data_IF_289159948561
#
_entry.id   IF_289159948561
#
_cell.length_a   1.000
_cell.length_b   1.000
_cell.length_c   1.000
_cell.angle_alpha   90.00
_cell.angle_beta   90.00
_cell.angle_gamma   90.00
#
_symmetry.space_group_name_H-M   'P 1'
#
loop_
_entity.id
_entity.type
_entity.pdbx_description
1 polymer ?
#
# COMPACT_ATOMS: atom_id res chain seq x y z
N UNK A 1 -33.91 14.40 -38.97
CA UNK A 1 -33.40 15.52 -38.01
C UNK A 1 -33.13 15.19 -36.45
N UNK A 2 -34.34 14.25 -36.27
CA UNK A 2 -33.97 13.69 -34.61
C UNK A 2 -33.39 12.63 -34.61
N UNK A 3 -32.67 11.99 -35.31
CA UNK A 3 -31.03 11.12 -35.37
C UNK A 3 -29.92 11.70 -35.02
N UNK A 4 -29.80 13.16 -36.32
CA UNK A 4 -28.48 13.92 -35.90
C UNK A 4 -28.66 14.19 -34.49
N UNK A 5 -29.73 14.70 -33.99
CA UNK A 5 -29.63 15.63 -32.95
C UNK A 5 -29.63 14.43 -31.58
N UNK A 6 -29.71 13.44 -31.50
CA UNK A 6 -29.72 11.89 -31.11
C UNK A 6 -28.45 11.69 -30.93
N UNK A 7 -27.40 11.46 -32.41
CA UNK A 7 -25.82 11.20 -31.94
C UNK A 7 -24.88 11.86 -31.81
N UNK A 8 -25.53 13.58 -31.92
CA UNK A 8 -24.85 14.37 -31.76
C UNK A 8 -25.05 14.63 -29.83
N UNK A 9 -25.78 14.45 -29.43
CA UNK A 9 -26.13 14.65 -28.17
C UNK A 9 -25.30 13.27 -27.38
N UNK A 10 -25.11 11.99 -27.92
CA UNK A 10 -24.33 11.01 -27.95
C UNK A 10 -23.00 11.64 -27.86
N UNK A 11 -22.53 11.93 -28.58
CA UNK A 11 -21.31 12.05 -29.14
C UNK A 11 -20.58 13.26 -27.63
N UNK A 12 -21.31 14.15 -27.25
CA UNK A 12 -20.76 15.41 -26.23
C UNK A 12 -20.92 14.81 -25.30
N UNK A 13 -21.60 13.38 -24.85
CA UNK A 13 -21.92 12.72 -23.42
C UNK A 13 -21.07 11.74 -23.38
N UNK A 14 -20.94 11.02 -24.36
CA UNK A 14 -19.62 9.99 -24.32
C UNK A 14 -18.68 10.11 -25.31
N UNK A 15 -17.73 11.00 -25.54
CA UNK A 15 -16.72 10.95 -26.24
C UNK A 15 -15.47 9.95 -26.07
N UNK A 16 -15.52 9.16 -24.79
CA UNK A 16 -14.10 8.45 -24.61
C UNK A 16 -14.29 6.82 -24.79
N UNK A 17 -13.36 6.37 -25.31
CA UNK A 17 -13.65 4.51 -25.13
C UNK A 17 -12.81 4.42 -24.86
N UNK A 18 -12.57 3.03 -24.59
CA UNK A 18 -11.50 1.97 -23.82
C UNK A 18 -11.24 0.74 -24.66
N UNK A 19 -10.23 0.91 -25.04
CA UNK A 19 -9.46 -0.02 -25.93
C UNK A 19 -8.80 -0.43 -25.75
N UNK A 20 -8.49 -2.45 -25.88
CA UNK A 20 -7.61 -3.19 -25.51
C UNK A 20 -6.58 -3.01 -26.45
N UNK A 21 -5.04 -2.36 -26.03
CA UNK A 21 -3.88 -2.31 -27.01
C UNK A 21 -3.65 -3.43 -27.19
N UNK A 22 -3.34 -4.45 -28.31
CA UNK A 22 -3.21 -6.11 -28.74
C UNK A 22 -1.54 -5.95 -29.46
N UNK A 23 -1.04 -4.67 -29.36
CA UNK A 23 0.45 -4.82 -29.74
C UNK A 23 1.51 -5.61 -28.65
N UNK A 24 1.23 -6.83 -28.39
CA UNK A 24 1.75 -7.65 -27.42
C UNK A 24 3.43 -7.97 -27.95
N UNK A 25 4.03 -7.87 -28.65
CA UNK A 25 5.44 -8.03 -29.06
C UNK A 25 6.27 -7.21 -28.85
N UNK A 26 6.13 -5.76 -27.97
CA UNK A 26 7.12 -5.00 -27.38
C UNK A 26 6.68 -4.27 -25.84
N UNK A 27 6.27 -5.19 -24.57
CA UNK A 27 5.91 -4.46 -23.27
C UNK A 27 6.06 -4.35 -22.47
N UNK A 28 6.59 -3.42 -21.66
CA UNK A 28 7.07 -3.37 -20.41
C UNK A 28 5.77 -2.74 -19.28
N UNK A 29 5.90 -3.55 -18.44
CA UNK A 29 4.96 -3.68 -17.38
C UNK A 29 5.48 -3.76 -16.08
N UNK A 30 5.30 -2.28 -15.35
CA UNK A 30 5.67 -2.25 -13.57
C UNK A 30 5.48 -3.20 -12.86
N UNK A 31 6.06 -3.62 -12.24
CA UNK A 31 5.69 -4.60 -10.87
C UNK A 31 4.84 -4.16 -10.32
N UNK A 32 3.42 -4.61 -9.44
CA UNK A 32 2.75 -3.48 -8.21
C UNK A 32 3.96 -3.35 -6.93
N UNK A 33 3.33 -2.41 -6.50
CA UNK A 33 3.90 -2.29 -5.11
C UNK A 33 3.55 -3.64 -4.20
N UNK A 34 4.19 -3.77 -3.24
CA UNK A 34 3.92 -4.71 -2.46
C UNK A 34 4.69 -4.33 -0.76
N UNK A 35 3.22 -3.75 0.01
CA UNK A 35 3.52 -3.34 1.15
C UNK A 35 3.79 -4.69 2.13
N UNK A 36 4.32 -4.76 3.07
CA UNK A 36 4.16 -5.75 4.72
C UNK A 36 3.88 -4.56 5.53
N UNK A 37 3.11 -5.11 6.20
CA UNK A 37 2.68 -4.18 7.53
C UNK A 37 2.49 -5.49 8.62
N UNK A 38 3.56 -5.26 9.50
CA UNK A 38 3.38 -6.36 10.97
C UNK A 38 2.20 -6.15 11.79
N UNK A 39 1.77 -7.11 11.63
CA UNK A 39 1.03 -8.04 12.85
C UNK A 39 0.75 -7.79 14.29
N UNK A 40 0.08 -7.38 15.05
CA UNK A 40 -0.12 -7.45 16.60
C UNK A 40 0.29 -8.52 16.79
N UNK A 41 1.30 -8.86 17.73
CA UNK A 41 1.50 -10.32 18.37
C UNK A 41 1.87 -10.07 20.12
N UNK A 42 0.73 -10.76 20.41
CA UNK A 42 0.85 -10.38 22.04
C UNK A 42 2.07 -10.98 22.99
N UNK A 43 2.60 -11.69 22.72
CA UNK A 43 3.78 -12.04 23.54
C UNK A 43 4.70 -10.97 23.13
N UNK A 44 5.23 -10.67 21.92
CA UNK A 44 6.39 -9.67 21.59
C UNK A 44 5.82 -8.43 22.73
N UNK A 45 4.74 -8.03 22.32
CA UNK A 45 4.48 -6.70 22.77
C UNK A 45 4.39 -6.94 24.24
N UNK A 46 4.04 -7.90 24.99
CA UNK A 46 4.34 -7.78 26.50
C UNK A 46 5.74 -7.63 27.07
N UNK A 47 6.17 -8.15 26.25
CA UNK A 47 8.08 -8.12 26.41
C UNK A 47 8.85 -6.76 26.61
N UNK A 48 8.16 -6.30 25.60
CA UNK A 48 8.26 -4.92 24.74
C UNK A 48 7.61 -4.12 25.98
N UNK A 49 6.69 -3.96 26.70
CA UNK A 49 5.90 -3.21 27.11
C UNK A 49 6.20 -3.07 28.77
N UNK A 50 6.77 -4.60 29.15
CA UNK A 50 7.69 -4.81 30.41
C UNK A 50 9.13 -3.89 30.64
N UNK A 51 9.97 -3.89 29.38
CA UNK A 51 10.92 -3.43 29.39
C UNK A 51 10.57 -2.24 29.28
N UNK A 52 9.70 -1.30 28.55
CA UNK A 52 9.91 0.13 28.38
C UNK A 52 9.02 0.61 29.88
N UNK A 53 7.94 0.14 30.00
CA UNK A 53 7.19 0.69 31.24
C UNK A 53 6.69 0.24 32.49
N UNK A 54 8.08 -0.71 32.71
CA UNK A 54 8.32 -1.78 33.97
C UNK A 54 7.32 -3.19 34.44
N UNK A 55 7.84 -4.17 35.08
CA UNK A 55 6.74 -5.23 35.63
C UNK A 55 5.92 -4.54 36.18
N UNK A 56 5.72 -3.25 37.35
CA UNK A 56 4.87 -3.16 38.20
C UNK A 56 3.31 -1.92 37.63
N UNK A 57 3.61 -2.01 35.76
CA UNK A 57 2.53 -0.93 35.01
C UNK A 57 1.20 -1.60 35.22
N UNK A 58 0.66 -0.73 34.56
CA UNK A 58 -0.78 -0.71 34.71
C UNK A 58 -1.39 -1.58 33.39
N UNK A 59 -1.80 -3.02 33.23
CA UNK A 59 -2.09 -3.75 31.99
C UNK A 59 -2.83 -3.08 31.13
N UNK A 60 -3.80 -2.25 32.13
CA UNK A 60 -4.43 -1.66 30.69
C UNK A 60 -4.03 -0.64 29.74
N UNK A 61 -2.55 -0.24 30.33
CA UNK A 61 -1.66 0.41 29.17
C UNK A 61 -1.06 -0.57 27.87
N UNK A 62 -0.89 -1.80 27.92
CA UNK A 62 -0.46 -2.53 26.98
C UNK A 62 -1.60 -2.74 26.18
N UNK A 63 -3.08 -2.92 26.48
CA UNK A 63 -3.84 -3.04 25.52
C UNK A 63 -4.23 -1.42 24.34
N UNK A 64 -3.87 -0.49 25.32
CA UNK A 64 -3.52 0.89 24.06
C UNK A 64 -2.68 1.07 24.06
N UNK A 65 -1.60 0.33 23.74
CA UNK A 65 -0.61 0.71 23.30
C UNK A 65 -0.82 -0.52 22.09
N UNK A 66 -1.32 -1.23 21.66
CA UNK A 66 -1.30 -2.23 20.68
C UNK A 66 -2.59 -1.36 19.96
N UNK A 67 -3.59 -1.29 20.71
CA UNK A 67 -4.76 -0.48 19.95
C UNK A 67 -3.99 0.95 19.15
N UNK A 68 -3.13 1.73 19.55
CA UNK A 68 -2.57 2.92 19.01
C UNK A 68 -1.07 2.29 18.00
N UNK A 69 -0.43 1.58 18.31
CA UNK A 69 0.59 1.05 17.59
C UNK A 69 0.51 -0.13 16.45
N UNK A 70 -1.17 -0.53 16.33
CA UNK A 70 -1.31 -1.77 15.71
C UNK A 70 -2.89 -1.04 15.45
N UNK A 71 -2.79 -0.03 14.57
CA UNK A 71 -4.10 0.81 14.70
C UNK A 71 -4.95 -0.66 13.51
N UNK A 72 -6.49 -0.39 13.64
CA UNK A 72 -7.34 -1.37 12.95
C UNK A 72 -8.71 -0.95 12.50
N UNK A 73 -8.26 0.62 12.45
CA UNK A 73 -9.77 1.16 12.35
C UNK A 73 -10.49 1.76 13.75
N UNK A 74 -10.38 1.01 14.74
CA UNK A 74 -10.63 1.88 15.55
C UNK A 74 -9.89 1.47 17.09
N UNK A 75 -10.24 2.64 17.71
CA UNK A 75 -9.51 2.39 19.30
C UNK A 75 -10.81 2.09 20.47
N UNK A 76 -10.21 1.12 20.79
CA UNK A 76 -11.47 0.33 21.60
C UNK A 76 -11.35 -0.04 22.93
N UNK A 77 -10.24 0.38 23.31
CA UNK A 77 -9.01 0.81 24.88
C UNK A 77 -8.68 2.26 24.91
N UNK A 78 -9.04 3.33 23.95
CA UNK A 78 -8.81 4.78 24.56
C UNK A 78 -10.01 5.25 25.62
N UNK A 79 -10.98 4.91 26.14
CA UNK A 79 -11.41 5.36 27.23
C UNK A 79 -10.81 5.13 28.23
N UNK A 80 -9.44 4.23 28.53
CA UNK A 80 -9.16 3.58 29.74
C UNK A 80 -8.62 5.05 30.38
N UNK A 81 -8.13 6.04 29.04
CA UNK A 81 -7.31 7.24 29.28
C UNK A 81 -7.95 7.71 30.29
N UNK A 82 -9.22 7.81 30.06
CA UNK A 82 -9.96 8.80 31.43
C UNK A 82 -9.48 8.48 32.81
N UNK A 83 -9.27 7.17 32.76
CA UNK A 83 -8.51 6.67 34.41
C UNK A 83 -7.75 6.96 34.47
N UNK A 84 -6.92 6.38 33.62
CA UNK A 84 -5.17 5.73 33.45
C UNK A 84 -4.28 6.88 33.27
N UNK A 85 -3.37 7.59 33.31
CA UNK A 85 -2.63 8.60 32.57
C UNK A 85 -1.84 7.66 30.98
N UNK A 86 -2.23 7.80 30.57
CA UNK A 86 -1.84 6.75 29.02
C UNK A 86 -0.81 7.68 28.56
N UNK A 87 0.16 6.83 27.56
CA UNK A 87 1.39 7.64 26.87
C UNK A 87 0.86 8.42 25.66
N UNK A 88 1.37 9.51 25.68
CA UNK A 88 1.20 10.26 24.23
C UNK A 88 2.06 10.30 22.68
N UNK A 89 2.98 10.18 23.49
CA UNK A 89 3.84 10.42 22.42
C UNK A 89 3.88 8.62 21.49
N UNK A 90 3.37 9.46 20.26
CA UNK A 90 3.17 8.05 19.76
C UNK A 90 4.03 7.94 18.44
N UNK A 91 4.43 8.66 18.10
CA UNK A 91 6.11 8.32 17.17
C UNK A 91 6.55 7.56 18.21
N UNK A 92 6.85 7.52 19.56
CA UNK A 92 8.13 6.90 20.50
C UNK A 92 7.15 5.32 20.77
N UNK A 93 6.19 5.45 20.68
CA UNK A 93 5.33 3.88 20.83
C UNK A 93 5.75 3.37 19.30
N UNK A 94 5.79 3.89 18.39
CA UNK A 94 5.31 3.22 16.97
C UNK A 94 6.66 2.88 16.41
N UNK A 95 8.00 3.54 16.78
CA UNK A 95 9.23 3.33 16.66
C UNK A 95 9.76 2.40 18.06
N UNK A 96 8.98 2.16 18.86
CA UNK A 96 9.96 0.98 19.83
C UNK A 96 9.05 -0.16 20.04
N UNK A 97 7.83 -0.36 19.24
CA UNK A 97 6.65 -1.66 19.35
C UNK A 97 6.86 -2.07 18.02
N UNK A 98 7.07 -1.65 16.86
CA UNK A 98 7.33 -2.34 15.46
C UNK A 98 8.45 -2.68 15.19
N UNK A 99 8.70 -3.57 14.69
CA UNK A 99 10.07 -4.05 13.99
C UNK A 99 10.55 -3.54 12.83
N UNK A 100 11.65 -3.31 13.12
CA UNK A 100 12.36 -2.60 11.93
C UNK A 100 12.66 -3.64 10.46
N UNK A 101 12.50 -2.55 9.63
CA UNK A 101 12.65 -3.14 8.41
C UNK A 101 13.66 -4.81 8.15
N UNK A 102 15.17 -4.28 9.02
CA UNK A 102 15.97 -5.46 8.95
C UNK A 102 15.25 -7.03 9.22
N UNK A 103 14.87 -6.52 10.83
CA UNK A 103 14.84 -7.82 11.07
C UNK A 103 13.19 -8.54 10.57
N UNK A 104 12.70 -7.33 10.68
CA UNK A 104 10.97 -7.82 9.69
C UNK A 104 11.09 -8.85 8.54
N UNK A 105 11.88 -8.69 7.45
CA UNK A 105 12.07 -8.71 5.94
C UNK A 105 13.32 -8.89 5.52
N UNK A 106 13.70 -10.40 5.20
CA UNK A 106 15.01 -11.36 5.17
C UNK A 106 15.01 -11.62 4.03
N UNK A 107 16.11 -12.39 3.33
CA UNK A 107 16.12 -13.18 2.44
C UNK A 107 15.40 -12.65 1.20
N UNK A 108 15.77 -11.66 0.86
CA UNK A 108 15.14 -11.22 -0.17
C UNK A 108 15.81 -11.31 -2.12
N UNK A 109 14.87 -11.33 -3.32
CA UNK A 109 15.64 -11.82 -4.51
C UNK A 109 14.28 -11.59 -5.05
N UNK A 110 15.16 -10.83 -6.06
CA UNK A 110 14.22 -10.43 -7.59
C UNK A 110 14.65 -11.16 -8.78
N UNK A 111 13.76 -12.15 -9.58
CA UNK A 111 14.64 -13.18 -10.57
C UNK A 111 15.16 -14.23 -10.31
N UNK A 112 15.52 -14.35 -8.97
CA UNK A 112 16.21 -15.03 -8.40
C UNK A 112 17.81 -14.52 -8.31
N UNK A 113 17.45 -13.33 -8.14
CA UNK A 113 18.90 -12.35 -7.91
C UNK A 113 18.81 -11.60 -6.56
N UNK A 114 19.73 -11.77 -5.55
CA UNK A 114 19.29 -11.54 -4.08
C UNK A 114 19.80 -9.73 -3.94
N UNK A 115 19.31 -9.19 -3.30
CA UNK A 115 19.02 -7.77 -2.76
C UNK A 115 18.54 -7.59 -1.27
N UNK A 116 19.83 -6.23 -1.51
CA UNK A 116 19.31 -6.33 0.11
C UNK A 116 17.91 -5.23 0.67
N UNK A 117 17.26 -6.42 1.59
CA UNK A 117 15.31 -6.12 1.78
C UNK A 117 15.25 -4.01 1.66
N UNK A 118 16.19 -3.83 3.00
CA UNK A 118 15.75 -2.85 3.34
C UNK A 118 16.36 -1.43 2.35
N UNK A 119 17.02 -1.69 1.27
CA UNK A 119 17.40 -1.22 0.42
C UNK A 119 15.98 -0.60 -0.51
N UNK A 120 15.34 -1.41 -0.78
CA UNK A 120 14.18 -1.90 -1.82
C UNK A 120 12.49 -1.87 -1.08
N UNK A 121 12.71 -2.79 0.54
CA UNK A 121 11.38 -2.02 1.45
C UNK A 121 11.73 -0.93 1.87
N UNK A 122 11.03 0.17 1.88
CA UNK A 122 11.24 1.00 2.11
C UNK A 122 9.73 1.62 3.00
N UNK A 123 10.15 2.62 3.75
CA UNK A 123 9.40 2.52 5.03
C UNK A 123 7.68 3.41 4.17
N UNK A 124 6.58 2.88 4.27
CA UNK A 124 5.45 3.74 4.04
C UNK A 124 4.81 3.66 5.51
N UNK A 125 3.89 5.02 5.41
CA UNK A 125 3.24 5.31 6.26
C UNK A 125 1.73 5.32 5.87
N UNK A 126 0.75 4.26 6.66
CA UNK A 126 -0.69 3.84 6.49
C UNK A 126 -1.28 3.95 7.51
N UNK A 127 -2.70 3.43 7.10
CA UNK A 127 -3.47 4.07 8.53
C UNK A 127 -3.52 2.48 9.21
N UNK A 128 -2.71 1.22 9.10
CA UNK A 128 -2.25 0.75 9.82
C UNK A 128 -1.26 0.70 10.50
N UNK A 129 -0.42 1.95 10.27
CA UNK A 129 0.94 2.79 10.85
C UNK A 129 1.99 2.09 10.19
N UNK A 130 2.93 2.71 10.23
CA UNK A 130 4.85 2.01 9.87
C UNK A 130 4.61 0.59 9.31
N UNK A 131 4.48 0.69 7.72
CA UNK A 131 4.53 -0.47 6.57
C UNK A 131 5.96 -0.39 6.02
N UNK A 132 6.28 -1.25 5.42
CA UNK A 132 7.21 -1.67 4.52
C UNK A 132 6.89 -1.73 3.09
N UNK A 133 7.23 -1.04 2.26
CA UNK A 133 6.81 -1.26 0.57
C UNK A 133 7.55 -1.20 -0.27
N UNK A 134 7.30 -2.43 -1.18
CA UNK A 134 8.64 -2.86 -2.40
C UNK A 134 7.99 -2.19 -3.83
N UNK A 135 8.54 -1.64 -4.51
CA UNK A 135 8.39 -0.85 -5.93
C UNK A 135 6.66 0.15 -5.95
N UNK A 136 6.85 1.24 -4.24
CA UNK A 136 5.97 2.17 -4.57
C UNK A 136 6.61 3.49 -4.11
N UNK A 137 5.89 4.39 -5.16
CA UNK A 137 6.35 5.81 -5.28
C UNK A 137 6.24 6.64 -4.11
N UNK A 138 5.47 5.83 -3.03
CA UNK A 138 4.82 6.48 -1.87
C UNK A 138 5.85 6.24 -0.81
N UNK A 139 6.52 5.64 -1.17
CA UNK A 139 7.89 5.59 0.23
C UNK A 139 8.42 7.19 0.51
N UNK A 140 9.12 6.89 1.98
CA UNK A 140 9.77 8.01 2.22
C UNK A 140 11.05 7.07 2.57
N UNK A 141 12.42 7.34 1.56
CA UNK A 141 12.74 8.49 0.72
C UNK A 141 12.29 7.72 -0.57
N UNK A 142 12.01 9.27 -1.57
CA UNK A 142 11.19 8.17 -2.79
C UNK A 142 11.69 7.78 -3.57
N UNK A 143 11.10 6.64 -3.90
CA UNK A 143 11.93 5.31 -4.99
C UNK A 143 11.47 5.73 -6.15
N UNK A 144 12.18 5.24 -7.37
CA UNK A 144 11.78 5.26 -8.79
C UNK A 144 11.43 3.68 -9.25
N UNK A 145 10.18 3.32 -9.87
CA UNK A 145 10.21 2.06 -9.98
C UNK A 145 11.54 1.54 -10.87
N UNK A 146 11.54 0.45 -10.56
CA UNK A 146 13.01 -0.05 -10.68
C UNK A 146 12.76 -1.30 -11.59
N UNK A 147 11.00 -1.95 -10.83
CA UNK A 147 11.17 -3.60 -11.29
C UNK A 147 10.17 -3.41 -12.15
N UNK A 148 10.84 -3.74 -13.90
CA UNK A 148 9.95 -3.75 -14.63
C UNK A 148 9.76 -5.29 -15.22
N UNK A 149 8.66 -5.78 -15.50
CA UNK A 149 8.78 -7.08 -16.19
C UNK A 149 8.54 -6.39 -17.96
N UNK A 150 8.95 -7.55 -18.47
CA UNK A 150 8.74 -7.83 -20.30
C UNK A 150 9.26 -8.91 -21.13
N UNK A 151 9.06 -9.01 -22.35
CA UNK A 151 9.21 -10.52 -22.71
C UNK A 151 10.66 -10.65 -22.45
N UNK A 152 11.36 -10.30 -22.49
CA UNK A 152 12.99 -10.44 -22.45
C UNK A 152 13.14 -10.77 -20.64
N UNK A 153 12.85 -10.56 -19.87
CA UNK A 153 12.90 -10.76 -18.35
C UNK A 153 11.83 -11.82 -18.15
N UNK A 154 10.97 -11.92 -18.90
CA UNK A 154 9.96 -12.79 -18.16
C UNK A 154 9.12 -12.20 -17.25
N UNK A 155 8.07 -13.49 -16.85
CA UNK A 155 7.15 -13.16 -15.13
C UNK A 155 8.09 -12.20 -14.05
N UNK A 156 8.04 -11.05 -13.19
CA UNK A 156 8.26 -10.96 -12.49
C UNK A 156 8.72 -12.33 -11.21
N UNK A 157 9.90 -12.12 -10.31
CA UNK A 157 9.30 -12.93 -8.61
C UNK A 157 9.93 -12.34 -8.11
N UNK A 158 9.51 -12.01 -7.14
CA UNK A 158 9.75 -11.16 -5.94
C UNK A 158 9.47 -12.40 -4.85
N UNK A 159 10.95 -12.70 -3.78
CA UNK A 159 10.71 -13.47 -3.08
C UNK A 159 11.83 -12.61 -1.73
N UNK A 160 10.80 -13.06 -0.86
CA UNK A 160 11.28 -13.01 0.98
C UNK A 160 10.95 -13.52 1.82
N UNK A 161 11.65 -13.65 3.03
CA UNK A 161 11.40 -14.24 3.95
C UNK A 161 10.82 -13.15 5.17
N UNK A 162 9.78 -13.74 6.30
CA UNK A 162 8.78 -12.75 7.03
C UNK A 162 9.57 -13.07 8.29
N UNK A 163 9.65 -12.27 9.42
CA UNK A 163 10.30 -12.94 11.23
C UNK A 163 8.46 -12.51 11.97
N UNK A 164 8.24 -11.99 11.59
CA UNK A 164 6.60 -12.27 12.17
C UNK A 164 5.38 -12.60 11.32
N UNK A 165 4.11 -12.17 11.86
CA UNK A 165 2.94 -12.64 11.55
C UNK A 165 3.06 -11.30 10.42
N UNK A 166 3.03 -10.85 9.32
CA UNK A 166 2.20 -10.27 8.44
C UNK A 166 1.00 -10.14 7.73
N UNK A 167 0.95 -8.59 6.97
CA UNK A 167 -0.29 -8.39 6.37
C UNK A 167 0.49 -7.97 5.00
N UNK A 168 0.39 -8.61 3.84
CA UNK A 168 0.84 -8.39 2.57
C UNK A 168 -0.53 -7.90 1.71
N UNK A 169 -0.41 -6.61 0.81
CA UNK A 169 -0.79 -6.07 0.18
C UNK A 169 -0.33 -5.93 -1.20
N UNK A 170 -0.80 -6.30 -1.95
CA UNK A 170 -0.48 -5.87 -3.87
C UNK A 170 -1.46 -4.97 -4.16
N UNK A 171 -0.69 -3.72 -4.83
CA UNK A 171 -1.47 -2.80 -5.13
C UNK A 171 -0.72 -1.82 -6.59
N UNK A 172 -1.32 -1.01 -6.59
CA UNK A 172 -0.60 -0.23 -7.75
C UNK A 172 0.77 0.54 -6.99
N UNK A 173 2.00 1.30 -7.94
CA UNK A 173 2.47 1.92 -7.36
C UNK A 173 2.44 3.08 -6.85
N UNK A 174 1.11 4.00 -7.17
CA UNK A 174 0.81 5.02 -6.75
C UNK A 174 0.30 5.25 -5.76
N UNK A 175 -0.54 3.95 -5.23
CA UNK A 175 -1.38 3.96 -4.45
C UNK A 175 -0.67 3.56 -2.66
N UNK A 176 -1.56 3.94 -1.57
CA UNK A 176 -1.50 3.99 -0.56
C UNK A 176 -2.21 2.84 0.33
N UNK A 177 -2.15 1.54 0.49
CA UNK A 177 -2.99 0.67 1.02
C UNK A 177 -3.75 0.90 2.74
N UNK A 178 -4.99 0.85 2.04
CA UNK A 178 -6.30 1.39 3.24
C UNK A 178 -6.94 0.42 3.82
N UNK A 179 -7.82 0.85 4.88
CA UNK A 179 -8.86 -0.71 5.65
C UNK A 179 -9.97 -0.86 4.35
N UNK A 180 -10.19 0.39 3.20
CA UNK A 180 -11.71 -0.18 2.55
C UNK A 180 -10.69 -0.02 0.71
N UNK A 181 -9.52 -0.31 1.03
CA UNK A 181 -9.08 -0.09 -0.68
C UNK A 181 -9.36 -1.22 -1.46
N UNK A 182 -10.32 -1.02 -2.26
CA UNK A 182 -11.06 -1.81 -3.25
C UNK A 182 -9.83 -2.41 -4.63
N UNK A 183 -9.98 -3.63 -4.98
CA UNK A 183 -8.69 -3.90 -6.26
C UNK A 183 -7.78 -4.27 -5.64
N UNK A 184 -6.92 -4.38 -4.18
CA UNK A 184 -5.99 -4.39 -3.65
C UNK A 184 -5.88 -6.12 -2.99
N UNK A 185 -4.86 -7.09 -3.50
CA UNK A 185 -4.76 -8.23 -2.89
C UNK A 185 -4.36 -8.20 -1.91
N UNK A 186 -4.99 -8.75 -0.39
CA UNK A 186 -4.25 -8.32 1.09
C UNK A 186 -4.62 -9.79 1.34
N UNK A 187 -3.56 -10.37 2.15
CA UNK A 187 -3.25 -11.84 2.16
C UNK A 187 -2.38 -11.62 4.01
N UNK A 188 -2.77 -12.67 4.51
CA UNK A 188 -1.77 -12.69 6.10
C UNK A 188 -1.02 -14.00 6.31
N UNK A 189 0.68 -13.63 6.38
CA UNK A 189 1.17 -14.75 6.36
C UNK A 189 1.77 -14.48 7.42
N UNK A 190 1.50 -16.11 8.14
CA UNK A 190 1.62 -16.47 9.80
C UNK A 190 3.16 -16.65 9.67
N UNK A 191 3.40 -16.56 10.85
CA UNK A 191 5.13 -16.95 10.68
C UNK A 191 5.47 -18.58 10.85
N UNK A 192 6.41 -18.92 9.95
CA UNK A 192 6.38 -20.45 9.32
C UNK A 192 5.32 -20.80 8.59
N UNK A 193 4.78 -19.81 7.90
CA UNK A 193 4.06 -20.04 6.71
C UNK A 193 5.00 -20.32 5.56
N UNK A 194 4.23 -20.78 4.79
CA UNK A 194 4.70 -20.18 2.98
C UNK A 194 3.26 -19.60 2.46
N UNK A 195 3.31 -18.49 1.87
CA UNK A 195 2.21 -18.24 0.79
C UNK A 195 2.87 -17.42 -0.39
N UNK A 196 2.27 -18.32 -1.33
CA UNK A 196 2.86 -17.78 -3.09
C UNK A 196 1.70 -17.15 -3.43
N UNK A 197 1.64 -15.86 -3.95
CA UNK A 197 0.69 -14.85 -4.77
C UNK A 197 0.86 -14.57 -6.15
N UNK A 198 0.09 -15.52 -6.95
CA UNK A 198 0.10 -15.53 -7.94
C UNK A 198 -0.65 -14.69 -8.78
N UNK A 199 -0.78 -13.60 -9.68
CA UNK A 199 -1.50 -12.54 -10.22
C UNK A 199 -0.98 -11.77 -11.54
N UNK A 200 -1.88 -11.39 -12.05
CA UNK A 200 -1.87 -10.75 -13.36
C UNK A 200 -1.99 -9.20 -13.66
N UNK A 201 -1.06 -8.68 -13.60
CA UNK A 201 -1.31 -7.11 -13.83
C UNK A 201 -1.30 -6.80 -15.01
N UNK A 202 -2.06 -5.18 -15.10
CA UNK A 202 -2.87 -4.87 -16.41
C UNK A 202 -2.29 -3.40 -16.26
N UNK A 203 -1.28 -2.67 -16.77
CA UNK A 203 -1.25 -0.85 -16.95
C UNK A 203 -2.78 -0.65 -18.15
N UNK A 204 -2.97 0.19 -17.44
CA UNK A 204 -4.12 1.79 -17.82
C UNK A 204 -3.26 2.74 -18.55
N UNK A 205 -2.94 2.78 -19.81
CA UNK A 205 -2.17 3.45 -20.28
C UNK A 205 -3.51 4.95 -20.76
N UNK A 206 -3.66 5.91 -20.56
CA UNK A 206 -4.33 7.16 -21.50
C UNK A 206 -3.80 7.97 -22.41
N UNK A 207 -4.42 7.71 -23.08
CA UNK A 207 -3.87 8.45 -24.45
C UNK A 207 -3.85 10.15 -24.50
N UNK A 208 -2.82 10.57 -25.03
CA UNK A 208 -2.27 11.89 -25.19
C UNK A 208 -3.57 12.61 -25.15
N UNK A 209 -4.35 12.00 -25.74
CA UNK A 209 -5.48 13.34 -26.73
C UNK A 209 -6.52 13.44 -25.12
N UNK A 210 -6.53 12.75 -24.51
CA UNK A 210 -7.36 12.78 -23.23
C UNK A 210 -6.95 14.35 -22.44
N UNK A 211 -6.03 14.66 -22.32
CA UNK A 211 -5.57 15.92 -21.89
C UNK A 211 -6.55 17.25 -22.50
N UNK A 212 -7.13 16.70 -24.04
CA UNK A 212 -8.19 18.45 -24.33
C UNK A 212 -9.22 18.36 -24.05
N UNK A 213 -9.33 16.68 -23.41
CA UNK A 213 -10.81 16.94 -22.98
C UNK A 213 -11.21 17.66 -21.30
N UNK A 214 -11.96 18.43 -21.41
CA UNK A 214 -12.24 19.01 -19.53
C UNK A 214 -12.41 18.03 -18.27
N UNK A 215 -12.22 17.91 -16.91
CA UNK A 215 -12.32 16.79 -16.53
C UNK A 215 -13.97 16.96 -16.15
N UNK A 216 -14.44 17.50 -16.50
CA UNK A 216 -16.14 16.64 -16.15
C UNK A 216 -16.52 15.85 -17.27
N UNK A 217 -15.55 16.11 -18.61
CA UNK A 217 -16.18 15.32 -19.25
C UNK A 217 -15.14 14.08 -19.12
N UNK A 218 -14.18 13.87 -18.29
CA UNK A 218 -13.34 12.62 -18.28
C UNK A 218 -13.77 12.11 -17.03
N UNK A 219 -14.14 12.86 -16.16
CA UNK A 219 -15.02 12.36 -14.35
C UNK A 219 -13.01 11.98 -13.90
N UNK A 220 -12.06 12.74 -14.32
CA UNK A 220 -10.71 12.30 -13.52
C UNK A 220 -9.87 13.83 -13.64
N UNK A 221 -9.55 13.86 -12.93
CA UNK A 221 -8.23 15.07 -13.06
C UNK A 221 -6.54 14.22 -13.32
N UNK A 222 -6.23 14.93 -13.64
CA UNK A 222 -4.72 14.98 -13.73
C UNK A 222 -4.01 15.57 -12.80
N UNK A 223 -2.40 15.28 -11.75
CA UNK A 223 -1.68 15.65 -10.92
C UNK A 223 -2.05 17.48 -10.73
N UNK A 224 -1.77 17.74 -11.95
CA UNK A 224 -1.64 19.41 -12.02
C UNK A 224 -2.80 19.91 -12.15
N UNK A 225 -4.32 19.21 -12.33
CA UNK A 225 -5.31 19.97 -11.90
C UNK A 225 -5.99 19.56 -10.38
N UNK A 226 -5.70 18.76 -9.86
CA UNK A 226 -5.70 18.91 -8.17
C UNK A 226 -6.04 20.40 -7.88
N UNK A 227 -7.40 20.99 -7.31
CA UNK A 227 -7.66 21.77 -6.98
C UNK A 227 -7.77 21.57 -5.25
N UNK A 228 -7.53 22.41 -4.35
CA UNK A 228 -7.44 21.70 -2.46
C UNK A 228 -8.93 20.95 -2.12
N UNK A 229 -9.52 21.40 -3.03
CA UNK A 229 -11.26 20.50 -2.27
C UNK A 229 -11.90 20.24 -3.52
N UNK A 230 -11.53 18.58 -4.02
CA UNK A 230 -13.10 17.76 -4.53
C UNK A 230 -12.11 16.24 -4.08
N UNK A 231 -13.60 15.59 -4.88
CA UNK A 231 -13.56 13.74 -5.03
C UNK A 231 -12.59 13.87 -6.08
N UNK A 232 -11.27 13.12 -5.45
CA UNK A 232 -9.91 13.30 -6.93
C UNK A 232 -10.20 11.32 -7.01
N UNK A 233 -11.01 11.75 -8.68
CA UNK A 233 -10.93 10.40 -9.16
C UNK A 233 -9.37 10.58 -10.50
N UNK A 234 -8.56 10.20 -9.86
CA UNK A 234 -6.99 10.28 -10.61
C UNK A 234 -6.96 9.72 -12.25
N UNK A 235 -6.89 10.47 -13.20
CA UNK A 235 -6.26 9.62 -14.13
C UNK A 235 -4.67 9.43 -14.34
N UNK A 236 -5.48 7.93 -14.63
CA UNK A 236 -3.77 7.35 -14.46
C UNK A 236 -3.30 7.01 -15.85
#
# INVERSE_FOLDING_TARGET
MRTIFKLYRAFLASSLAFTLDTLYLNWNTTFPAVTVCEIYNGEKNWDISENYFGVGRDHRIDDYVADITFFSGKCHTCSYCEDIACPTNFEELISNFRTACRQLITNCSWIGEPFDCCSEFRPLNTEYGLCYSFNSLQTEPYSDLKFINNRETGPGSLRFALSEDTQIHVHPPNDIPYMMSEGVIRETVLWGSSKEIIFNAVEILNDPAVKIFSPEHRKCRFYNEIEERGENNECQ
#
